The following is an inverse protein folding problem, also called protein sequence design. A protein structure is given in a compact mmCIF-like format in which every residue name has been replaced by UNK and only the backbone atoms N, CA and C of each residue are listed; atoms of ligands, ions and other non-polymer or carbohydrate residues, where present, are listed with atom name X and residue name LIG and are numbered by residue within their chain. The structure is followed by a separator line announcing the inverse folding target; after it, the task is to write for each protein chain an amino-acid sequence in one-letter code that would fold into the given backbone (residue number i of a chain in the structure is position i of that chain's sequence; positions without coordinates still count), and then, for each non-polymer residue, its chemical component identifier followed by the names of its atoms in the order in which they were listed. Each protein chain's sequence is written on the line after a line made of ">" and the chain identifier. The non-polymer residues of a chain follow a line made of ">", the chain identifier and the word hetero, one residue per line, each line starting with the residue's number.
data_IF_544193944295
#
_entry.id   IF_544193944295
#
_cell.length_a   1.000
_cell.length_b   1.000
_cell.length_c   1.000
_cell.angle_alpha   90.00
_cell.angle_beta   90.00
_cell.angle_gamma   90.00
#
_symmetry.space_group_name_H-M   'P 1'
#
loop_
_entity.id
_entity.type
_entity.pdbx_description
1 polymer ?
#
# COMPACT_ATOMS: atom_id res chain seq x y z
N UNK A 1 -1.48 -9.20 -1.32
CA UNK A 1 -2.29 -8.62 -0.47
C UNK A 1 -2.53 -8.90 1.07
N UNK A 2 -1.58 -9.85 1.48
CA UNK A 2 -1.09 -10.47 2.99
C UNK A 2 -0.26 -9.25 3.87
N UNK A 3 0.36 -9.06 2.55
CA UNK A 3 1.19 -7.91 3.45
C UNK A 3 1.04 -6.38 3.11
N UNK A 4 -0.62 -5.83 2.62
CA UNK A 4 -0.88 -4.88 2.30
C UNK A 4 -2.34 -4.31 2.67
N UNK A 5 -2.79 -3.30 3.31
CA UNK A 5 -4.35 -2.66 3.32
C UNK A 5 -5.00 -3.71 2.06
N UNK A 6 -6.01 -3.67 2.42
CA UNK A 6 -7.22 -4.63 1.16
C UNK A 6 -8.54 -3.73 1.29
N UNK A 7 -8.83 -3.46 0.01
CA UNK A 7 -10.62 -2.76 0.25
C UNK A 7 -11.22 -4.18 -0.08
N UNK A 8 -12.36 -3.77 0.22
CA UNK A 8 -13.48 -4.94 -0.25
C UNK A 8 -14.12 -4.21 -0.24
N UNK A 9 -15.17 -4.30 -1.35
CA UNK A 9 -16.40 -3.95 -1.81
C UNK A 9 -17.23 -5.07 -2.09
N UNK A 10 -18.91 -4.39 -2.32
CA UNK A 10 -19.62 -5.38 -2.88
C UNK A 10 -19.73 -5.95 -3.96
N UNK A 11 -19.97 -6.61 -4.62
CA UNK A 11 -20.06 -7.35 -6.49
C UNK A 11 -20.99 -6.19 -7.27
N UNK A 12 -22.03 -6.08 -6.33
CA UNK A 12 -22.61 -4.63 -7.02
C UNK A 12 -22.19 -3.30 -6.63
N UNK A 13 -21.50 -3.19 -5.96
CA UNK A 13 -21.45 -1.51 -5.70
C UNK A 13 -19.77 -2.04 -5.91
N UNK A 14 -18.99 -1.83 -6.91
CA UNK A 14 -17.59 -2.02 -6.62
C UNK A 14 -17.01 -0.92 -6.74
N UNK A 15 -17.51 0.61 -6.68
CA UNK A 15 -16.45 1.78 -6.37
C UNK A 15 -16.83 2.28 -5.16
N UNK A 16 -17.68 1.37 -4.09
CA UNK A 16 -17.99 1.69 -2.78
C UNK A 16 -17.28 0.75 -1.50
N UNK A 17 -16.41 1.27 -0.75
CA UNK A 17 -15.61 0.60 0.20
C UNK A 17 -16.83 -0.21 0.93
N UNK A 18 -16.66 -1.01 1.25
CA UNK A 18 -17.70 -1.79 2.40
C UNK A 18 -17.03 -1.72 3.56
N UNK A 19 -15.33 -2.44 3.39
CA UNK A 19 -14.63 -2.31 4.50
C UNK A 19 -13.24 -2.31 4.17
N UNK A 20 -12.27 -1.81 5.17
CA UNK A 20 -10.71 -2.29 4.79
C UNK A 20 -10.60 -3.55 5.53
N UNK A 21 -9.53 -4.02 5.31
CA UNK A 21 -8.76 -4.94 6.11
C UNK A 21 -7.06 -4.81 5.92
N UNK A 22 -6.68 -5.17 7.10
CA UNK A 22 -5.21 -4.84 7.27
C UNK A 22 -4.37 -5.84 7.25
N UNK A 23 -3.67 -5.94 6.23
CA UNK A 23 -2.29 -7.56 6.38
C UNK A 23 -3.82 -8.87 6.62
N UNK A 24 -4.34 -9.22 5.63
CA UNK A 24 -5.46 -10.57 5.76
C UNK A 24 -4.66 -11.42 5.98
N UNK A 25 -5.36 -12.47 6.58
CA UNK A 25 -4.77 -13.65 5.63
C UNK A 25 -5.21 -14.36 4.72
N UNK A 26 -4.46 -15.44 4.40
CA UNK A 26 -4.79 -16.14 2.77
C UNK A 26 -6.17 -16.74 2.99
N UNK A 27 -6.43 -17.21 3.63
CA UNK A 27 -8.16 -17.57 4.21
C UNK A 27 -9.09 -17.32 3.95
N UNK A 28 -8.99 -15.57 5.08
CA UNK A 28 -9.67 -14.57 5.05
C UNK A 28 -10.31 -14.29 3.57
N UNK A 29 -8.80 -14.11 2.43
CA UNK A 29 -9.44 -13.36 1.30
C UNK A 29 -9.90 -14.19 0.54
N UNK A 30 -10.13 -15.74 0.19
CA UNK A 30 -10.59 -16.99 -0.57
C UNK A 30 -11.46 -17.00 0.02
N UNK A 31 -12.00 -16.34 1.37
CA UNK A 31 -13.52 -16.98 1.90
C UNK A 31 -14.14 -15.40 1.60
N UNK A 32 -13.66 -14.28 1.39
CA UNK A 32 -14.17 -12.94 1.19
C UNK A 32 -14.32 -13.13 -0.72
N UNK A 33 -13.27 -13.33 -1.59
CA UNK A 33 -13.31 -13.67 -2.48
C UNK A 33 -14.80 -14.58 -3.28
N UNK A 34 -15.62 -14.80 -2.62
CA UNK A 34 -16.84 -15.99 -3.06
C UNK A 34 -17.94 -14.80 -3.18
N UNK A 35 -17.57 -14.03 -2.33
CA UNK A 35 -19.15 -13.11 -2.25
C UNK A 35 -18.78 -11.45 -2.61
N UNK A 36 -17.42 -10.95 -2.30
CA UNK A 36 -17.18 -9.75 -2.94
C UNK A 36 -15.79 -9.62 -3.63
N UNK A 37 -15.61 -8.31 -4.36
CA UNK A 37 -14.12 -8.12 -4.43
C UNK A 37 -13.36 -7.33 -3.53
N UNK A 38 -11.95 -7.66 -3.98
CA UNK A 38 -10.58 -6.79 -2.82
C UNK A 38 -9.70 -6.23 -4.10
N UNK A 39 -9.32 -5.13 -3.97
CA UNK A 39 -8.27 -4.20 -4.69
C UNK A 39 -7.11 -4.20 -3.12
N UNK A 40 -6.28 -4.00 -3.72
CA UNK A 40 -5.04 -4.12 -2.56
C UNK A 40 -4.78 -2.77 -3.26
N UNK A 41 -4.53 -2.11 -1.87
CA UNK A 41 -3.96 -0.73 -1.25
C UNK A 41 -3.09 -0.31 -1.43
N UNK A 42 -2.16 0.58 -2.56
CA UNK A 42 -1.63 1.45 -3.23
C UNK A 42 -0.68 2.20 -2.28
N UNK A 43 -1.00 2.92 -1.12
CA UNK A 43 -0.89 4.02 -0.89
C UNK A 43 -1.00 5.06 -1.01
N UNK A 44 -2.13 5.60 -1.86
CA UNK A 44 -2.96 6.49 -2.28
C UNK A 44 -4.38 6.68 -2.09
N UNK A 45 -4.13 8.17 -0.91
CA UNK A 45 -5.46 8.08 -0.51
C UNK A 45 -5.87 9.58 -1.01
N UNK A 46 -7.13 10.22 -1.24
CA UNK A 46 -7.45 11.66 -1.41
C UNK A 46 -8.38 11.67 -0.47
N UNK A 47 -8.20 12.75 0.47
CA UNK A 47 -8.81 12.95 1.82
C UNK A 47 -9.35 14.22 1.95
N UNK A 48 -10.88 14.19 2.13
CA UNK A 48 -11.43 15.49 2.14
C UNK A 48 -10.87 16.01 3.61
N UNK A 49 -11.46 17.49 3.23
CA UNK A 49 -10.89 18.30 4.51
C UNK A 49 -11.62 17.94 6.24
N UNK A 50 -12.72 17.37 5.85
CA UNK A 50 -13.10 16.95 7.33
C UNK A 50 -12.85 15.24 7.83
N UNK A 51 -11.95 14.23 6.35
CA UNK A 51 -11.84 13.27 6.73
C UNK A 51 -10.18 14.11 7.65
N UNK A 52 -9.40 14.89 7.08
CA UNK A 52 -8.34 15.50 7.45
C UNK A 52 -8.16 15.83 9.22
N UNK A 53 -9.17 16.77 9.22
CA UNK A 53 -9.86 17.38 10.69
C UNK A 53 -10.22 16.48 11.54
N UNK A 54 -10.63 15.07 11.44
CA UNK A 54 -10.84 13.69 12.01
C UNK A 54 -9.59 13.20 12.37
N UNK A 55 -8.60 13.36 11.73
CA UNK A 55 -7.54 12.64 11.64
C UNK A 55 -6.59 13.09 12.41
N UNK A 56 -6.33 14.61 12.24
CA UNK A 56 -5.77 14.96 13.44
C UNK A 56 -6.35 15.60 15.04
N UNK A 57 -7.62 15.41 15.12
CA UNK A 57 -8.71 14.91 15.85
C UNK A 57 -8.35 14.04 16.93
N UNK A 58 -8.14 12.96 15.88
CA UNK A 58 -7.71 11.21 16.44
C UNK A 58 -6.21 11.29 16.92
N UNK A 59 -5.16 12.20 16.51
CA UNK A 59 -3.87 12.28 16.98
C UNK A 59 -3.52 13.27 18.27
N UNK A 60 -4.85 14.04 18.48
CA UNK A 60 -4.34 14.70 20.17
C UNK A 60 -4.60 13.80 21.08
N UNK A 61 -3.60 14.32 21.90
CA UNK A 61 -3.70 13.96 23.60
C UNK A 61 -4.98 14.71 23.89
N UNK A 62 -5.69 14.02 24.83
CA UNK A 62 -6.92 14.60 25.51
C UNK A 62 -6.91 15.94 25.66
N UNK A 63 -7.42 17.04 25.37
CA UNK A 63 -7.48 18.48 25.61
C UNK A 63 -6.71 19.52 24.80
N UNK A 64 -6.50 19.33 23.78
CA UNK A 64 -5.27 19.86 22.81
C UNK A 64 -5.77 20.43 21.69
N UNK A 65 -5.31 21.62 20.91
CA UNK A 65 -5.40 21.91 19.36
C UNK A 65 -4.64 21.26 19.04
N UNK A 66 -4.65 20.48 17.76
CA UNK A 66 -2.76 20.51 17.17
C UNK A 66 -2.77 21.84 16.96
N UNK A 67 -1.69 22.64 16.92
CA UNK A 67 -0.30 23.37 16.56
C UNK A 67 0.43 23.32 15.86
N UNK A 68 1.15 23.95 14.35
CA UNK A 68 2.08 23.58 13.88
C UNK A 68 3.11 23.49 14.46
N UNK A 69 3.71 24.22 15.90
CA UNK A 69 4.75 23.62 16.88
C UNK A 69 3.87 23.17 17.96
N UNK A 70 2.98 22.04 17.76
CA UNK A 70 2.84 21.15 18.56
C UNK A 70 4.13 19.87 18.78
N UNK A 71 4.87 20.02 20.06
CA UNK A 71 5.61 18.80 20.55
C UNK A 71 5.23 17.56 20.03
N UNK A 72 6.25 16.77 19.19
CA UNK A 72 5.43 15.08 18.96
C UNK A 72 5.45 14.20 19.98
N UNK A 73 6.27 14.38 21.31
CA UNK A 73 5.58 14.04 22.26
C UNK A 73 4.06 14.20 22.46
N UNK A 74 3.31 15.32 21.91
CA UNK A 74 2.16 15.63 22.92
C UNK A 74 1.09 14.93 21.66
N UNK A 75 1.39 14.27 20.76
CA UNK A 75 0.59 13.50 19.66
C UNK A 75 0.49 12.23 20.34
N UNK A 76 -0.71 11.43 20.08
CA UNK A 76 -1.12 10.39 20.00
C UNK A 76 -0.87 9.47 19.02
N UNK A 77 -0.12 8.49 18.95
CA UNK A 77 0.04 7.63 17.55
C UNK A 77 -1.21 7.00 17.09
N UNK A 78 -1.73 7.51 15.81
CA UNK A 78 -2.85 6.69 15.59
C UNK A 78 -2.52 6.30 14.03
N UNK A 79 -2.65 4.77 13.35
CA UNK A 79 -2.58 4.72 12.74
C UNK A 79 -3.06 5.07 11.25
N UNK A 80 -2.88 5.22 10.27
CA UNK A 80 -3.46 5.65 8.81
C UNK A 80 -4.06 4.03 8.41
N UNK A 81 -3.80 3.13 8.42
CA UNK A 81 -4.66 1.76 8.04
C UNK A 81 -5.10 0.87 9.42
N UNK A 82 -4.62 0.70 10.42
CA UNK A 82 -5.57 -0.27 11.52
C UNK A 82 -6.32 0.67 12.37
N UNK A 83 -5.74 2.02 12.19
CA UNK A 83 -7.27 2.96 13.24
C UNK A 83 -8.23 3.38 12.01
N UNK A 84 -7.50 4.47 11.23
CA UNK A 84 -8.23 4.91 10.50
C UNK A 84 -8.69 4.35 9.19
N UNK A 85 -8.50 3.55 8.48
CA UNK A 85 -8.78 2.75 7.41
C UNK A 85 -9.85 1.70 7.96
N UNK A 86 -9.27 1.12 9.13
CA UNK A 86 -10.31 -0.16 9.49
C UNK A 86 -11.78 0.86 9.80
N UNK A 87 -12.12 2.02 10.29
CA UNK A 87 -13.47 3.15 10.28
C UNK A 87 -13.93 3.26 9.14
N UNK A 88 -13.27 3.26 7.96
CA UNK A 88 -13.71 3.43 6.84
C UNK A 88 -14.83 2.52 6.18
N UNK A 89 -16.24 3.12 5.56
CA UNK A 89 -16.31 2.25 4.19
C UNK A 89 -18.18 1.72 5.35
N UNK A 90 -19.04 0.95 4.47
CA UNK A 90 -20.57 0.95 4.43
C UNK A 90 -20.37 -0.03 5.83
N UNK A 91 -19.51 -1.05 6.05
CA UNK A 91 -19.92 -2.15 7.33
C UNK A 91 -18.24 -1.51 8.32
N UNK A 92 -17.56 -1.03 8.44
CA UNK A 92 -16.28 -0.81 9.08
C UNK A 92 -15.94 -1.98 10.41
N UNK A 93 -14.68 -2.19 10.67
CA UNK A 93 -14.41 -2.77 11.24
C UNK A 93 -14.15 -2.50 13.01
N UNK A 94 -14.12 -1.05 13.06
CA UNK A 94 -13.95 -0.47 14.17
C UNK A 94 -15.05 1.08 14.28
N UNK A 95 -15.81 0.42 15.07
CA UNK A 95 -16.78 1.52 15.58
C UNK A 95 -16.64 2.91 16.05
N UNK A 96 -16.60 4.55 15.49
CA UNK A 96 -16.48 5.52 15.24
C UNK A 96 -17.25 6.26 14.65
N UNK A 97 -18.20 6.60 15.21
CA UNK A 97 -19.75 7.46 14.90
C UNK A 97 -19.09 8.55 13.61
N UNK A 98 -18.18 9.31 14.41
CA UNK A 98 -17.85 10.24 13.33
C UNK A 98 -16.98 10.07 11.92
N UNK A 99 -16.13 9.27 12.26
CA UNK A 99 -15.45 8.39 11.58
C UNK A 99 -16.50 7.04 10.02
N UNK A 100 -17.02 6.89 10.82
CA UNK A 100 -17.82 5.91 9.92
C UNK A 100 -18.93 6.05 8.75
N UNK A 101 -19.51 8.48 9.46
CA UNK A 101 -20.13 8.70 8.32
C UNK A 101 -19.04 9.31 7.38
N UNK A 102 -18.13 9.16 7.38
CA UNK A 102 -17.18 9.21 6.45
C UNK A 102 -17.61 8.24 4.74
N UNK A 103 -18.15 9.05 3.58
CA UNK A 103 -18.71 8.48 2.30
C UNK A 103 -17.08 8.24 1.60
N UNK A 104 -16.61 6.71 1.30
CA UNK A 104 -15.21 6.35 0.64
C UNK A 104 -15.82 5.45 -0.54
N UNK A 105 -15.36 6.49 -1.68
CA UNK A 105 -14.97 5.62 -3.04
C UNK A 105 -13.81 4.67 -3.01
N UNK A 106 -13.97 3.44 -3.99
CA UNK A 106 -12.40 3.20 -4.46
C UNK A 106 -12.37 3.23 -5.89
N UNK A 107 -11.24 3.64 -5.95
CA UNK A 107 -10.89 4.26 -7.81
C UNK A 107 -9.92 3.32 -8.54
N UNK A 108 -10.54 2.28 -8.44
CA UNK A 108 -9.51 1.23 -9.16
C UNK A 108 -8.63 1.60 -10.51
N UNK A 109 -7.41 1.31 -10.16
CA UNK A 109 -6.10 1.27 -11.23
C UNK A 109 -6.11 0.27 -12.48
N UNK A 110 -6.95 0.39 -13.15
CA UNK A 110 -6.92 -0.98 -14.46
C UNK A 110 -5.63 -0.47 -14.96
N UNK A 111 -5.33 -1.62 -15.18
CA UNK A 111 -3.91 -2.01 -16.00
C UNK A 111 -2.64 -1.52 -15.34
N UNK A 112 -2.80 -0.86 -13.90
CA UNK A 112 -1.60 -0.57 -13.32
C UNK A 112 -0.37 -2.14 -12.52
N UNK A 113 0.38 -1.61 -12.45
CA UNK A 113 1.39 -2.36 -11.94
C UNK A 113 2.47 -2.28 -10.24
N UNK A 114 2.05 -2.69 -9.20
CA UNK A 114 2.77 -2.04 -8.14
C UNK A 114 3.87 -2.89 -7.95
N UNK A 115 4.91 -2.67 -7.39
CA UNK A 115 6.34 -2.37 -7.12
C UNK A 115 6.88 -1.92 -5.92
N UNK A 116 6.88 -2.82 -4.90
CA UNK A 116 6.89 -2.49 -3.18
C UNK A 116 7.92 -2.49 -3.20
N UNK A 117 8.68 -1.30 -2.00
CA UNK A 117 10.15 -1.44 -1.61
C UNK A 117 10.01 -1.98 -0.33
N UNK A 118 9.25 -2.58 0.45
CA UNK A 118 8.67 -2.67 1.80
C UNK A 118 9.67 -3.47 3.06
N UNK A 119 10.40 -4.43 1.81
CA UNK A 119 11.44 -5.41 2.27
C UNK A 119 12.64 -5.45 1.12
N UNK A 120 13.99 -5.97 1.75
CA UNK A 120 15.29 -5.82 1.33
C UNK A 120 15.24 -7.04 0.00
N UNK A 121 14.42 -7.62 0.24
CA UNK A 121 13.69 -8.42 -0.91
C UNK A 121 13.10 -8.36 -1.98
N UNK A 122 12.40 -7.19 -1.58
CA UNK A 122 11.11 -6.42 -2.22
C UNK A 122 12.38 -5.21 -3.10
N UNK A 123 13.03 -4.78 -2.44
CA UNK A 123 14.07 -3.69 -3.05
C UNK A 123 14.74 -4.56 -4.39
N UNK A 124 14.95 -5.56 -3.75
CA UNK A 124 16.31 -6.50 -5.45
C UNK A 124 14.98 -6.32 -6.21
N UNK A 125 13.87 -7.56 -5.77
CA UNK A 125 12.92 -7.78 -7.08
C UNK A 125 11.99 -6.66 -7.45
N UNK A 126 11.97 -5.66 -6.81
CA UNK A 126 11.43 -4.60 -7.71
C UNK A 126 12.27 -3.61 -8.64
N UNK A 127 13.14 -3.34 -8.16
CA UNK A 127 14.76 -2.72 -9.23
C UNK A 127 14.88 -3.64 -10.46
N UNK A 128 15.07 -4.93 -10.14
CA UNK A 128 15.56 -5.52 -10.75
C UNK A 128 14.30 -5.82 -12.36
N UNK A 129 12.98 -5.61 -11.82
CA UNK A 129 12.00 -5.58 -12.55
C UNK A 129 11.68 -4.43 -13.16
N UNK A 130 11.71 -3.28 -12.72
CA UNK A 130 11.72 -1.46 -13.62
C UNK A 130 12.80 -1.35 -14.25
N UNK A 131 14.48 -2.20 -13.95
CA UNK A 131 15.09 -1.86 -14.93
C UNK A 131 15.07 -2.61 -16.09
N UNK A 132 14.70 -3.54 -16.25
CA UNK A 132 13.95 -4.33 -17.85
C UNK A 132 12.75 -3.53 -17.88
N UNK A 133 11.96 -3.05 -17.46
CA UNK A 133 10.75 -2.08 -17.86
C UNK A 133 11.22 -1.01 -18.44
N UNK A 134 11.71 -0.21 -17.94
CA UNK A 134 12.22 1.19 -18.29
C UNK A 134 13.43 1.07 -19.15
N UNK A 135 13.18 1.16 -20.36
CA UNK A 135 13.79 1.53 -21.61
C UNK A 135 14.94 2.33 -21.72
N UNK A 136 16.35 2.72 -21.35
CA UNK A 136 16.66 4.03 -21.92
C UNK A 136 16.88 4.31 -23.35
N UNK A 137 16.50 5.46 -23.42
CA UNK A 137 16.22 5.48 -25.03
C UNK A 137 17.45 5.23 -25.87
N UNK A 138 18.88 5.65 -25.16
CA UNK A 138 20.25 5.58 -25.77
C UNK A 138 20.38 4.06 -26.46
N UNK A 139 19.95 3.37 -25.20
CA UNK A 139 19.58 1.06 -25.17
C UNK A 139 19.04 1.46 -26.50
N UNK A 140 17.49 1.65 -27.28
CA UNK A 140 16.30 1.42 -27.65
C UNK A 140 17.01 1.65 -29.13
N UNK A 141 18.21 2.93 -29.26
CA UNK A 141 19.06 3.27 -30.76
C UNK A 141 19.48 2.08 -30.99
N UNK A 142 20.31 1.28 -30.24
CA UNK A 142 21.03 0.20 -30.61
C UNK A 142 20.48 -1.57 -30.38
N UNK A 143 18.89 -1.02 -30.84
CA UNK A 143 18.06 -2.47 -31.08
C UNK A 143 18.30 -3.42 -30.12
N UNK A 144 19.09 -4.11 -29.18
CA UNK A 144 20.09 -5.06 -28.77
C UNK A 144 19.51 -4.90 -27.26
N UNK A 145 17.75 -4.75 -26.42
CA UNK A 145 17.64 -4.64 -24.82
C UNK A 145 17.94 -6.28 -24.41
N UNK A 146 18.60 -6.65 -23.46
CA UNK A 146 18.88 -7.99 -23.11
C UNK A 146 17.98 -7.08 -21.77
N UNK A 147 17.48 -8.22 -20.72
CA UNK A 147 17.47 -7.77 -19.56
C UNK A 147 19.02 -7.76 -18.86
N UNK A 148 18.80 -6.57 -18.26
CA UNK A 148 19.76 -6.46 -16.85
C UNK A 148 19.88 -7.81 -16.03
N UNK A 149 21.17 -8.31 -15.65
CA UNK A 149 21.42 -9.23 -15.22
C UNK A 149 21.11 -8.74 -13.68
N UNK A 150 20.73 -9.52 -12.90
CA UNK A 150 19.77 -9.73 -11.79
C UNK A 150 20.92 -9.81 -10.67
N UNK A 151 21.89 -9.54 -10.86
CA UNK A 151 22.86 -9.74 -9.68
C UNK A 151 23.78 -8.38 -9.11
N UNK A 152 23.61 -8.32 -7.58
CA UNK A 152 23.75 -7.25 -6.98
C UNK A 152 24.09 -7.82 -6.13
N UNK A 153 26.22 -7.05 -6.03
CA UNK A 153 26.84 -7.51 -5.15
C UNK A 153 27.53 -6.20 -4.87
N UNK A 154 27.43 -5.65 -3.49
CA UNK A 154 28.26 -4.27 -2.77
C UNK A 154 28.27 -4.81 -1.17
N UNK A 155 29.80 -4.14 -0.81
CA UNK A 155 30.91 -4.54 0.30
C UNK A 155 31.01 -5.64 0.42
N UNK A 156 30.55 -6.50 -0.37
CA UNK A 156 31.33 -8.40 -0.15
C UNK A 156 32.13 -9.30 -0.87
N UNK A 157 32.67 -10.17 -0.20
CA UNK A 157 33.64 -11.16 -1.36
C UNK A 157 32.52 -12.09 -1.44
N UNK A 158 32.87 -12.61 -2.82
CA UNK A 158 31.31 -13.78 -3.60
C UNK A 158 32.81 -14.69 -4.01
N UNK A 159 32.43 -16.29 -3.49
CA UNK A 159 33.88 -16.99 -3.62
C UNK A 159 32.96 -17.87 -4.82
N UNK A 160 31.57 -17.75 -5.12
CA UNK A 160 31.05 -18.67 -6.01
C UNK A 160 30.71 -17.57 -7.33
N UNK A 161 30.63 -18.43 -8.55
CA UNK A 161 30.55 -17.94 -10.18
C UNK A 161 28.82 -17.82 -10.09
N UNK A 162 29.13 -16.24 -10.13
CA UNK A 162 27.46 -16.10 -10.18
C UNK A 162 26.65 -16.02 -11.50
N UNK A 163 25.78 -16.05 -11.53
CA UNK A 163 24.82 -15.97 -12.64
C UNK A 163 23.50 -15.99 -12.29
N UNK A 164 22.81 -15.34 -13.87
CA UNK A 164 21.89 -14.87 -13.69
C UNK A 164 20.39 -15.68 -13.36
N UNK A 165 20.51 -16.97 -13.23
CA UNK A 165 19.63 -17.95 -13.02
C UNK A 165 19.44 -18.48 -11.67
N UNK A 166 21.08 -18.21 -10.96
CA UNK A 166 21.07 -19.54 -9.77
C UNK A 166 20.89 -18.19 -8.64
N UNK A 167 21.60 -16.78 -9.05
CA UNK A 167 21.84 -15.67 -7.92
C UNK A 167 20.61 -14.57 -8.10
N UNK A 168 19.26 -15.02 -8.28
CA UNK A 168 18.40 -13.96 -8.28
C UNK A 168 17.78 -14.16 -6.88
#
# INVERSE_FOLDING_TARGET
>A
ATHHGVFISDRNQPESLDFMLQKPSLEELENLSKTHLFLMDIGIWLLSDRAVDLLMKRSQKADGALDVDTPYSDLKYYDLYADFGLSLGNHPRIEDEELNSLSVAILPLPGGEFYHYGTSRELLSSTVTLQNKVYDQRQIMHRKLKPNPAIFVQNAEVHLPLTPKKDR
#
